data_IF_094914891720
#
_entry.id   IF_094914891720
#
_cell.length_a   1.000
_cell.length_b   1.000
_cell.length_c   1.000
_cell.angle_alpha   90.00
_cell.angle_beta   90.00
_cell.angle_gamma   90.00
#
_symmetry.space_group_name_H-M   'P 1'
#
loop_
_entity.id
_entity.type
_entity.pdbx_description
1 polymer ?
#
# COMPACT_ATOMS: atom_id res chain seq x y z
N UNK A 1 42.68 -8.24 -9.69
CA UNK A 1 42.37 -8.87 -10.46
C UNK A 1 40.57 -8.81 -10.14
N UNK A 2 39.68 -8.22 -10.56
CA UNK A 2 37.95 -8.00 -10.40
C UNK A 2 37.57 -8.23 -8.66
N UNK A 3 37.05 -7.03 -8.04
CA UNK A 3 36.51 -7.29 -7.37
C UNK A 3 34.65 -6.98 -8.33
N UNK A 4 33.66 -7.52 -8.43
CA UNK A 4 32.75 -6.94 -9.50
C UNK A 4 31.89 -6.12 -8.68
N UNK A 5 31.65 -4.89 -9.03
CA UNK A 5 30.60 -3.58 -8.27
C UNK A 5 29.34 -4.58 -8.45
N UNK A 6 29.06 -5.14 -8.08
CA UNK A 6 27.57 -5.32 -7.88
C UNK A 6 27.08 -4.13 -6.79
N UNK A 7 26.88 -3.11 -7.61
CA UNK A 7 25.62 -2.21 -6.92
C UNK A 7 24.78 -2.93 -7.97
N UNK A 8 23.71 -3.86 -7.71
CA UNK A 8 22.81 -4.00 -8.04
C UNK A 8 22.00 -2.92 -7.54
N UNK A 9 21.30 -2.11 -8.19
CA UNK A 9 20.18 -1.05 -7.80
C UNK A 9 19.13 -2.08 -7.44
N UNK A 10 18.90 -1.82 -5.42
CA UNK A 10 18.46 -2.13 -4.90
C UNK A 10 17.71 -0.99 -4.96
N UNK A 11 17.20 -0.69 -6.03
CA UNK A 11 16.18 0.95 -6.56
C UNK A 11 15.70 0.30 -4.99
N UNK A 12 15.65 1.46 -4.04
CA UNK A 12 15.07 1.42 -3.21
C UNK A 12 13.51 2.34 -3.09
N UNK A 13 12.45 0.96 -3.43
CA UNK A 13 11.80 0.55 -3.23
C UNK A 13 11.10 0.66 -1.64
N UNK A 14 11.66 1.75 -1.03
CA UNK A 14 10.85 2.65 -0.03
C UNK A 14 9.60 2.58 -0.28
N UNK A 15 8.64 2.17 0.46
CA UNK A 15 7.27 2.12 0.13
C UNK A 15 6.79 3.42 1.12
N UNK A 16 6.64 4.07 -0.01
CA UNK A 16 5.86 5.50 0.15
C UNK A 16 4.79 5.75 1.09
N UNK A 17 4.73 6.25 1.94
CA UNK A 17 3.58 6.00 2.98
C UNK A 17 2.14 7.24 2.25
N UNK A 18 1.50 6.11 1.89
CA UNK A 18 0.67 6.85 0.90
C UNK A 18 -0.53 6.85 2.15
N UNK A 19 -1.51 8.34 2.16
CA UNK A 19 -3.14 8.09 3.01
C UNK A 19 -3.67 8.09 2.01
N UNK A 20 -4.88 7.76 1.88
CA UNK A 20 -5.96 8.08 0.78
C UNK A 20 -7.26 7.80 1.90
N UNK A 21 -8.20 9.08 1.59
CA UNK A 21 -9.27 9.02 2.12
C UNK A 21 -10.43 8.62 0.90
N UNK A 22 -11.63 7.72 1.42
CA UNK A 22 -12.38 7.71 0.32
C UNK A 22 -13.43 7.78 1.47
N UNK A 23 -14.18 9.42 0.82
CA UNK A 23 -15.48 10.37 0.89
C UNK A 23 -16.68 9.59 0.14
N UNK A 24 -17.78 10.11 0.44
CA UNK A 24 -19.21 9.97 -0.16
C UNK A 24 -20.04 9.84 0.38
N UNK A 25 -21.49 10.19 0.57
CA UNK A 25 -22.95 9.80 1.18
C UNK A 25 -23.23 8.74 1.68
N UNK A 26 -24.24 8.58 2.07
CA UNK A 26 -24.80 7.34 3.19
C UNK A 26 -24.99 6.21 2.00
N UNK A 27 -25.06 4.98 2.26
CA UNK A 27 -25.05 3.76 1.58
C UNK A 27 -24.15 3.32 0.36
N UNK A 28 -23.12 4.49 -0.37
CA UNK A 28 -22.70 4.40 -1.71
C UNK A 28 -21.36 3.33 -2.07
N UNK A 29 -21.40 2.62 -0.41
CA UNK A 29 -20.23 1.44 -0.56
C UNK A 29 -18.96 1.85 -0.50
N UNK A 30 -18.57 2.94 0.77
CA UNK A 30 -17.38 3.34 0.90
C UNK A 30 -16.47 2.55 1.66
N UNK A 31 -16.82 1.39 2.69
CA UNK A 31 -16.65 0.25 3.25
C UNK A 31 -16.68 -1.22 2.32
N UNK A 32 -17.27 -1.14 1.50
CA UNK A 32 -17.15 -2.20 0.46
C UNK A 32 -15.89 -2.44 -0.71
N UNK A 33 -16.08 -0.54 -1.07
CA UNK A 33 -14.65 -0.74 -2.03
C UNK A 33 -13.82 -0.85 -0.93
N UNK A 34 -13.28 0.11 0.44
CA UNK A 34 -12.17 -0.82 1.34
C UNK A 34 -11.95 -2.11 1.20
N UNK A 35 -13.25 -3.02 1.97
CA UNK A 35 -12.52 -4.50 2.07
C UNK A 35 -12.63 -5.23 0.69
N UNK A 36 -12.87 -4.28 -0.36
CA UNK A 36 -12.41 -5.67 -1.92
C UNK A 36 -11.59 -5.24 -2.18
N UNK A 37 -10.49 -4.02 -2.03
CA UNK A 37 -9.12 -3.90 -2.15
C UNK A 37 -7.80 -4.02 -0.66
N UNK A 38 -8.42 -3.81 0.06
CA UNK A 38 -7.27 -4.53 1.44
C UNK A 38 -7.22 -5.83 2.08
N UNK A 39 -6.16 -5.78 1.47
CA UNK A 39 -5.41 -7.20 2.15
C UNK A 39 -5.48 -7.72 3.89
N UNK A 40 -5.92 -6.06 4.24
CA UNK A 40 -5.82 -6.04 5.33
C UNK A 40 -6.95 -6.32 6.67
N UNK A 41 -7.32 -7.31 7.26
CA UNK A 41 -8.85 -7.48 7.97
C UNK A 41 -8.60 -6.13 8.83
N UNK A 42 -10.40 -6.19 9.32
CA UNK A 42 -10.67 -4.98 9.35
C UNK A 42 -10.48 -5.07 11.53
N UNK A 43 -9.84 -4.01 11.40
CA UNK A 43 -9.78 -3.85 13.44
C UNK A 43 -10.63 -3.68 13.80
N UNK A 44 -10.81 -4.34 15.01
CA UNK A 44 -12.19 -4.48 15.86
C UNK A 44 -11.64 -4.09 17.23
N UNK A 45 -12.57 -3.23 18.25
CA UNK A 45 -11.69 -3.81 19.62
C UNK A 45 -12.72 -4.29 20.67
#
# INVERSE_FOLDING_TARGET
MASERSDATDGDTTALALKILVAGGFGVGKTTLVGAVSEIRPLRT
#
